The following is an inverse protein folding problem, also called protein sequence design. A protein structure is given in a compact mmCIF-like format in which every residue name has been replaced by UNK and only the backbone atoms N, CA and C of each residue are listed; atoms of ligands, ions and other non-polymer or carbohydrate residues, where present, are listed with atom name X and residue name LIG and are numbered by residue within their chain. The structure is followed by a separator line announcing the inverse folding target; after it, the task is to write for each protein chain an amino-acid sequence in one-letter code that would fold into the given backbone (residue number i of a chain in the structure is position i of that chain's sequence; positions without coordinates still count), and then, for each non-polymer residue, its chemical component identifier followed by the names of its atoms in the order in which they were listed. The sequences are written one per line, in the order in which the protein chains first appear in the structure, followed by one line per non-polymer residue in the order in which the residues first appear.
data_IF_741220398934
#
_entry.id   IF_741220398934
#
_cell.length_a   1.000
_cell.length_b   1.000
_cell.length_c   1.000
_cell.angle_alpha   90.00
_cell.angle_beta   90.00
_cell.angle_gamma   90.00
#
_symmetry.space_group_name_H-M   'P 1'
#
loop_
_entity.id
_entity.type
_entity.pdbx_description
1 polymer ?
#
# COMPACT_ATOMS: atom_id res chain seq x y z
N UNK A 1 -3.32 1.25 -34.53
CA UNK A 1 -4.53 1.01 -34.17
C UNK A 1 -5.05 2.12 -33.85
N UNK A 2 -6.65 2.07 -34.49
CA UNK A 2 -7.07 3.11 -34.29
C UNK A 2 -7.93 3.20 -33.27
N UNK A 3 -7.92 3.99 -32.13
CA UNK A 3 -8.73 4.27 -30.81
C UNK A 3 -10.09 4.90 -31.30
N UNK A 4 -11.23 4.68 -30.67
CA UNK A 4 -12.04 5.55 -31.09
C UNK A 4 -12.13 6.19 -29.95
N UNK A 5 -12.56 7.60 -30.52
CA UNK A 5 -12.39 8.99 -29.89
C UNK A 5 -13.08 8.66 -28.60
N UNK A 6 -12.48 9.03 -27.42
CA UNK A 6 -13.04 9.51 -26.11
C UNK A 6 -13.44 10.68 -25.58
N UNK A 7 -15.45 10.11 -26.18
CA UNK A 7 -16.44 11.50 -26.28
C UNK A 7 -16.45 11.21 -24.51
N UNK A 8 -16.49 12.25 -24.23
CA UNK A 8 -16.55 13.40 -22.67
C UNK A 8 -18.16 13.16 -22.94
N UNK A 9 -18.72 12.37 -22.44
CA UNK A 9 -20.59 12.37 -21.79
C UNK A 9 -20.38 12.70 -20.73
N UNK A 10 -21.67 13.50 -20.65
CA UNK A 10 -22.13 13.81 -18.84
C UNK A 10 -22.47 12.86 -18.13
N UNK A 11 -22.10 11.80 -18.78
CA UNK A 11 -22.49 10.11 -17.88
C UNK A 11 -21.24 9.71 -17.69
N UNK A 12 -21.13 9.34 -16.60
CA UNK A 12 -19.71 8.63 -16.04
C UNK A 12 -19.96 7.11 -15.93
N UNK A 13 -20.60 7.00 -17.08
CA UNK A 13 -20.72 5.18 -17.41
C UNK A 13 -19.30 4.57 -17.29
N UNK A 14 -19.53 3.32 -16.98
CA UNK A 14 -17.95 2.16 -17.16
C UNK A 14 -18.24 2.06 -18.53
N UNK A 15 -16.97 2.56 -19.13
CA UNK A 15 -16.24 1.70 -20.44
C UNK A 15 -15.71 -0.07 -20.33
N UNK A 16 -16.34 -0.70 -20.96
CA UNK A 16 -16.18 -1.75 -21.31
C UNK A 16 -15.55 -2.33 -23.17
N UNK A 17 -14.59 -3.19 -23.15
CA UNK A 17 -14.11 -3.41 -24.52
C UNK A 17 -13.37 -4.06 -24.50
N UNK A 18 -13.26 -5.00 -25.71
CA UNK A 18 -12.72 -6.27 -26.20
C UNK A 18 -13.50 -7.77 -25.08
N UNK A 19 -12.23 -8.33 -25.01
CA UNK A 19 -13.20 -9.71 -23.99
C UNK A 19 -12.51 -9.09 -22.76
N UNK A 20 -14.06 -8.77 -22.19
CA UNK A 20 -13.91 -8.44 -20.62
C UNK A 20 -15.14 -9.69 -20.09
N UNK A 21 -14.88 -10.35 -18.95
CA UNK A 21 -15.72 -11.36 -18.43
C UNK A 21 -15.93 -10.95 -16.71
N UNK A 22 -17.02 -10.39 -16.44
CA UNK A 22 -17.68 -10.13 -15.23
C UNK A 22 -18.71 -10.80 -14.21
N UNK A 23 -18.21 -11.66 -13.01
CA UNK A 23 -18.82 -11.91 -12.14
C UNK A 23 -20.00 -10.79 -11.82
N UNK A 24 -21.55 -11.52 -11.68
CA UNK A 24 -22.43 -10.66 -11.32
C UNK A 24 -22.90 -10.36 -10.07
N UNK A 25 -21.58 -10.60 -9.24
CA UNK A 25 -21.60 -9.91 -7.76
C UNK A 25 -20.41 -9.15 -7.70
N UNK A 26 -19.53 -8.47 -8.78
CA UNK A 26 -18.50 -7.43 -8.59
C UNK A 26 -19.57 -6.36 -9.06
N UNK A 27 -18.39 -5.17 -7.96
CA UNK A 27 -19.08 -4.05 -8.06
C UNK A 27 -18.59 -2.74 -8.89
N UNK A 28 -18.87 -2.08 -9.81
CA UNK A 28 -18.02 -1.40 -11.06
C UNK A 28 -18.40 0.05 -10.44
N UNK A 29 -17.83 0.77 -10.53
CA UNK A 29 -17.82 2.58 -10.34
C UNK A 29 -17.87 3.03 -11.10
N UNK A 30 -18.70 4.30 -11.36
CA UNK A 30 -18.73 5.16 -12.50
C UNK A 30 -17.14 5.22 -12.94
N UNK A 31 -17.14 5.88 -14.18
CA UNK A 31 -15.81 6.03 -15.08
C UNK A 31 -14.60 5.16 -15.21
N UNK A 32 -14.70 3.55 -14.99
CA UNK A 32 -13.68 2.45 -14.65
C UNK A 32 -14.05 2.28 -16.29
N UNK A 33 -12.99 1.91 -16.64
CA UNK A 33 -12.27 1.60 -18.39
C UNK A 33 -11.54 0.32 -18.11
N UNK A 34 -12.30 -0.92 -18.32
CA UNK A 34 -11.93 -2.25 -18.99
C UNK A 34 -12.04 -2.33 -20.18
N UNK A 35 -10.51 -2.20 -20.95
CA UNK A 35 -10.17 -2.28 -21.89
C UNK A 35 -9.10 -3.77 -22.27
N UNK A 36 -9.92 -4.81 -23.01
CA UNK A 36 -8.88 -6.11 -23.38
C UNK A 36 -8.72 -5.44 -25.50
N UNK A 37 -7.45 -5.51 -25.64
CA UNK A 37 -6.91 -5.70 -27.19
C UNK A 37 -7.25 -7.20 -27.88
N UNK A 38 -7.40 -7.22 -28.98
CA UNK A 38 -7.72 -8.54 -29.64
C UNK A 38 -7.14 -9.97 -29.05
N UNK A 39 -7.19 -10.61 -29.17
CA UNK A 39 -6.79 -11.76 -28.37
C UNK A 39 -5.97 -11.86 -26.92
N UNK A 40 -6.76 -10.60 -26.34
CA UNK A 40 -6.31 -10.91 -24.86
C UNK A 40 -7.62 -10.67 -23.84
N UNK A 41 -7.64 -10.57 -23.15
CA UNK A 41 -8.57 -11.11 -21.68
C UNK A 41 -8.84 -10.43 -20.20
N UNK A 42 -9.93 -9.93 -20.05
CA UNK A 42 -9.60 -9.41 -18.59
C UNK A 42 -11.12 -10.28 -17.97
N UNK A 43 -10.87 -10.59 -16.53
CA UNK A 43 -11.77 -11.31 -16.20
C UNK A 43 -11.87 -10.72 -14.46
N UNK A 44 -12.90 -10.36 -14.22
CA UNK A 44 -13.27 -9.76 -12.94
C UNK A 44 -14.08 -11.01 -12.20
N UNK A 45 -13.15 -11.46 -11.18
CA UNK A 45 -13.89 -12.42 -10.16
C UNK A 45 -14.90 -11.90 -9.52
N UNK A 46 -15.77 -13.01 -8.74
CA UNK A 46 -16.82 -12.33 -7.51
C UNK A 46 -16.73 -12.04 -6.58
N UNK A 47 -17.41 -11.05 -6.08
CA UNK A 47 -17.24 -9.68 -5.14
C UNK A 47 -15.97 -8.78 -5.07
N UNK A 48 -15.60 -8.73 -6.03
CA UNK A 48 -14.80 -7.64 -6.56
C UNK A 48 -15.35 -6.36 -6.86
N UNK A 49 -14.81 -5.49 -6.13
CA UNK A 49 -14.75 -3.97 -5.80
C UNK A 49 -13.93 -3.14 -6.96
N UNK A 50 -14.47 -2.47 -7.85
CA UNK A 50 -13.69 -1.58 -8.91
C UNK A 50 -13.88 -0.19 -8.52
N UNK A 51 -12.73 0.91 -7.82
CA UNK A 51 -12.92 2.08 -7.94
C UNK A 51 -13.18 2.84 -8.92
N UNK A 52 -13.92 4.22 -8.61
CA UNK A 52 -14.64 4.82 -9.15
C UNK A 52 -12.72 5.52 -10.27
N UNK A 53 -12.91 5.66 -11.32
CA UNK A 53 -11.88 5.89 -12.57
C UNK A 53 -11.13 4.90 -12.66
N UNK A 54 -10.78 3.60 -12.05
CA UNK A 54 -9.95 2.61 -12.40
C UNK A 54 -9.82 2.69 -13.77
N UNK A 55 -8.83 2.05 -14.30
CA UNK A 55 -8.01 1.85 -15.60
C UNK A 55 -7.65 0.93 -15.65
N UNK A 56 -8.02 -0.81 -16.29
CA UNK A 56 -7.55 -1.67 -16.60
C UNK A 56 -7.36 -2.08 -18.24
N UNK A 57 -6.01 -2.02 -18.74
CA UNK A 57 -5.99 -2.22 -20.01
C UNK A 57 -4.86 -3.27 -20.38
N UNK A 58 -5.29 -4.05 -21.30
CA UNK A 58 -4.56 -5.45 -21.50
C UNK A 58 -3.86 -5.23 -22.96
N UNK A 59 -2.91 -5.52 -23.23
CA UNK A 59 -2.22 -5.29 -24.46
C UNK A 59 -2.47 -6.81 -25.38
N UNK A 60 -1.89 -7.56 -24.52
CA UNK A 60 -1.30 -9.17 -24.64
C UNK A 60 -1.99 -9.85 -23.38
N UNK A 61 -2.20 -11.70 -24.14
CA UNK A 61 -2.41 -12.36 -22.71
C UNK A 61 -3.60 -12.13 -21.67
N UNK A 62 -3.79 -12.16 -20.31
CA UNK A 62 -4.84 -11.94 -19.38
C UNK A 62 -4.73 -11.49 -18.30
N UNK A 63 -5.76 -10.40 -17.36
CA UNK A 63 -5.10 -9.81 -16.48
C UNK A 63 -6.57 -10.80 -15.95
N UNK A 64 -6.07 -11.44 -14.18
CA UNK A 64 -7.38 -11.93 -13.54
C UNK A 64 -7.48 -11.19 -12.44
N UNK A 65 -8.63 -10.26 -12.22
CA UNK A 65 -8.77 -10.29 -10.54
C UNK A 65 -9.43 -10.82 -9.99
N UNK A 66 -8.42 -11.47 -9.23
CA UNK A 66 -9.30 -12.71 -8.04
C UNK A 66 -10.48 -12.21 -6.70
N UNK A 67 -10.86 -13.29 -6.60
CA UNK A 67 -12.84 -12.46 -5.46
C UNK A 67 -12.56 -11.97 -4.45
N UNK A 68 -13.39 -11.02 -3.97
CA UNK A 68 -12.75 -10.27 -3.17
C UNK A 68 -11.71 -9.15 -3.34
N UNK A 69 -11.28 -9.10 -4.50
CA UNK A 69 -10.13 -8.19 -4.60
C UNK A 69 -11.22 -6.62 -4.30
N UNK A 70 -9.73 -5.64 -4.00
CA UNK A 70 -10.43 -4.27 -3.37
C UNK A 70 -9.67 -3.45 -4.07
N UNK A 71 -9.45 -2.67 -5.30
CA UNK A 71 -9.44 -1.56 -6.14
C UNK A 71 -9.70 -0.04 -5.61
N UNK A 72 -8.74 0.46 -5.25
CA UNK A 72 -9.08 1.78 -4.95
C UNK A 72 -9.60 2.52 -6.45
N UNK A 73 -9.91 3.80 -5.59
CA UNK A 73 -9.91 4.95 -6.81
C UNK A 73 -9.30 5.15 -7.70
N UNK A 74 -8.94 5.38 -9.02
CA UNK A 74 -7.86 5.86 -9.93
C UNK A 74 -7.24 4.62 -9.85
N UNK A 75 -7.25 3.62 -9.69
CA UNK A 75 -6.23 2.24 -9.69
C UNK A 75 -5.85 2.37 -10.85
N UNK A 76 -4.81 1.88 -11.58
CA UNK A 76 -4.81 1.65 -13.38
C UNK A 76 -3.46 0.31 -13.23
N UNK A 77 -4.49 -0.67 -14.01
CA UNK A 77 -3.69 -1.65 -14.76
C UNK A 77 -3.26 -1.70 -16.09
N UNK A 78 -1.47 -2.08 -16.36
CA UNK A 78 -1.54 -1.95 -17.29
C UNK A 78 -0.66 -3.38 -17.88
N UNK A 79 -1.48 -4.16 -19.22
CA UNK A 79 -0.48 -5.16 -19.21
C UNK A 79 -1.41 -6.48 -18.46
N UNK A 80 -0.51 -7.56 -18.82
CA UNK A 80 -1.08 -8.76 -18.11
C UNK A 80 -0.70 -9.08 -16.67
N UNK A 81 -1.01 -9.81 -15.91
CA UNK A 81 -0.95 -10.72 -14.81
C UNK A 81 -2.13 -10.46 -13.61
N UNK A 82 -2.02 -10.94 -12.62
CA UNK A 82 -2.98 -11.25 -11.39
C UNK A 82 -3.00 -10.28 -9.86
N UNK A 83 -4.30 -10.11 -9.80
CA UNK A 83 -4.92 -9.49 -8.74
C UNK A 83 -5.18 -10.44 -8.09
N UNK A 84 -4.24 -11.35 -6.77
CA UNK A 84 -4.96 -12.01 -5.82
C UNK A 84 -6.09 -11.91 -5.15
N UNK A 85 -6.56 -12.85 -4.57
CA UNK A 85 -8.20 -12.83 -4.12
C UNK A 85 -8.26 -12.17 -2.52
N UNK A 86 -8.99 -11.28 -2.88
CA UNK A 86 -9.15 -10.68 -1.17
C UNK A 86 -7.69 -9.34 -1.05
N UNK A 87 -7.15 -8.87 -2.48
CA UNK A 87 -6.23 -7.98 -2.64
C UNK A 87 -6.95 -6.92 -2.23
N UNK A 88 -6.18 -6.07 -1.62
CA UNK A 88 -6.27 -4.83 -1.68
C UNK A 88 -5.34 -3.76 -1.53
N UNK A 89 -6.27 -2.74 -2.83
CA UNK A 89 -5.10 -2.26 -3.50
C UNK A 89 -5.45 -0.49 -3.12
N UNK A 90 -4.97 0.03 -2.83
CA UNK A 90 -4.77 1.46 -2.37
C UNK A 90 -5.53 2.08 -3.62
N UNK A 91 -5.72 3.74 -3.11
CA UNK A 91 -6.05 4.80 -4.62
C UNK A 91 -5.11 4.82 -5.03
N UNK A 92 -5.26 5.60 -6.03
CA UNK A 92 -4.03 5.87 -7.18
C UNK A 92 -2.61 5.12 -7.37
N UNK A 93 -3.06 3.59 -7.42
CA UNK A 93 -1.90 2.81 -7.31
C UNK A 93 -2.08 2.40 -8.75
N UNK A 94 -0.26 2.63 -9.29
CA UNK A 94 -0.71 1.66 -10.95
C UNK A 94 0.04 0.17 -10.55
N UNK A 95 -0.44 -0.29 -11.57
CA UNK A 95 0.58 -1.90 -11.69
C UNK A 95 0.89 -2.34 -13.02
N UNK A 96 2.04 -2.78 -13.48
CA UNK A 96 2.48 -2.57 -15.12
C UNK A 96 2.85 -3.86 -15.14
N UNK A 97 2.54 -4.97 -15.73
CA UNK A 97 3.18 -6.30 -16.68
C UNK A 97 3.15 -6.91 -14.92
N UNK A 98 2.51 -6.54 -13.97
CA UNK A 98 2.81 -7.71 -12.65
C UNK A 98 2.11 -7.97 -12.42
N UNK A 99 2.09 -9.05 -11.38
CA UNK A 99 1.11 -9.33 -10.39
C UNK A 99 1.00 -9.26 -8.85
N UNK A 100 -0.01 -9.08 -7.55
CA UNK A 100 -0.08 -8.93 -6.47
C UNK A 100 -0.77 -9.97 -5.95
N UNK A 101 0.01 -10.24 -4.77
CA UNK A 101 -0.25 -12.10 -4.24
C UNK A 101 -1.70 -11.43 -3.76
N UNK A 102 -2.38 -12.63 -2.92
CA UNK A 102 -3.81 -12.86 -2.38
C UNK A 102 -3.77 -11.97 -1.39
N UNK A 103 -4.64 -11.56 -0.65
CA UNK A 103 -4.83 -11.02 0.84
C UNK A 103 -3.71 -9.80 0.97
N UNK A 104 -2.78 -9.83 -0.23
CA UNK A 104 -1.82 -8.53 -0.05
C UNK A 104 -2.61 -7.27 0.04
N UNK A 105 -2.01 -6.90 0.92
CA UNK A 105 -2.20 -4.83 1.04
C UNK A 105 -1.17 -3.70 0.44
N UNK A 106 -1.46 -3.20 -0.52
CA UNK A 106 -0.81 -2.23 -1.48
C UNK A 106 -1.15 -0.45 -1.11
N UNK A 107 0.17 0.13 -0.60
CA UNK A 107 -0.17 1.33 -0.26
C UNK A 107 -0.65 2.18 -1.23
N UNK A 108 -2.07 3.43 -1.16
CA UNK A 108 -1.98 4.27 -1.52
C UNK A 108 -0.73 4.63 -2.63
N UNK A 109 -1.31 5.07 -4.01
CA UNK A 109 -0.12 5.97 -5.05
C UNK A 109 0.96 4.93 -5.29
N UNK A 110 1.02 3.81 -5.02
CA UNK A 110 2.28 2.68 -5.32
C UNK A 110 2.63 2.50 -7.00
N UNK A 111 3.56 2.24 -7.20
CA UNK A 111 4.07 1.58 -8.68
C UNK A 111 4.33 0.52 -8.66
N UNK A 112 4.14 -0.46 -9.14
CA UNK A 112 4.48 -2.20 -9.33
C UNK A 112 4.74 -2.48 -10.56
N UNK A 113 5.76 -3.16 -10.53
CA UNK A 113 5.95 -3.53 -11.78
C UNK A 113 6.83 -2.70 -12.89
N UNK A 114 6.75 -1.61 -12.85
CA UNK A 114 7.55 -0.70 -14.03
C UNK A 114 8.66 -0.55 -13.42
N UNK A 115 9.99 -1.58 -14.21
CA UNK A 115 10.90 -1.62 -14.41
C UNK A 115 12.09 -0.80 -14.83
N UNK A 116 11.59 0.69 -15.32
CA UNK A 116 12.22 1.77 -16.29
C UNK A 116 12.97 2.56 -15.27
N UNK A 117 11.92 2.82 -13.90
CA UNK A 117 12.51 3.56 -12.93
C UNK A 117 13.63 2.64 -11.53
N UNK A 118 13.81 1.83 -12.15
CA UNK A 118 15.39 0.73 -11.38
C UNK A 118 16.49 1.54 -11.43
N UNK A 119 16.85 2.75 -10.56
CA UNK A 119 18.29 2.98 -10.24
C UNK A 119 18.56 1.77 -9.44
N UNK A 120 19.31 1.02 -10.12
CA UNK A 120 20.65 -0.03 -9.12
C UNK A 120 21.24 0.94 -8.17
N UNK A 121 20.47 0.81 -6.99
CA UNK A 121 21.68 0.92 -5.75
C UNK A 121 23.08 -0.40 -6.08
N UNK A 122 23.86 0.54 -6.12
CA UNK A 122 25.62 -0.78 -6.24
C UNK A 122 25.89 -1.06 -5.04
N UNK A 123 24.97 -2.31 -4.56
CA UNK A 123 25.39 -3.26 -3.30
C UNK A 123 27.41 -3.82 -4.13
N UNK A 124 27.87 -2.61 -3.77
CA UNK A 124 29.54 -2.91 -4.08
C UNK A 124 29.72 -3.52 -2.58
N UNK A 125 30.46 -4.16 -2.24
CA UNK A 125 31.30 -4.88 -1.06
C UNK A 125 30.83 -4.66 -0.16
N UNK A 126 30.28 -5.84 0.70
CA UNK A 126 30.75 -7.04 1.73
C UNK A 126 30.93 -8.12 1.18
N UNK A 127 32.10 -8.98 1.64
CA UNK A 127 32.44 -9.71 1.00
C UNK A 127 32.65 -11.05 2.30
N UNK A 128 31.92 -12.22 1.68
CA UNK A 128 31.64 -13.39 3.36
C UNK A 128 33.38 -13.70 3.02
N UNK A 129 33.58 -13.70 4.76
CA UNK A 129 34.96 -14.04 5.16
C UNK A 129 34.07 -14.92 6.96
N UNK A 130 34.70 -16.06 7.11
CA UNK A 130 34.15 -17.27 7.40
C UNK A 130 33.79 -17.32 8.74
N UNK A 131 32.74 -17.45 8.72
CA UNK A 131 32.76 -17.92 10.73
C UNK A 131 33.03 -18.94 11.16
N UNK A 132 34.16 -19.12 12.23
CA UNK A 132 34.61 -19.70 12.87
C UNK A 132 33.71 -20.15 14.13
N UNK A 133 32.91 -21.02 14.35
CA UNK A 133 31.98 -21.71 15.35
C UNK A 133 33.03 -22.63 16.09
N UNK A 134 32.66 -22.30 17.61
CA UNK A 134 33.44 -23.65 19.07
C UNK A 134 32.85 -23.58 20.36
N UNK A 135 32.63 -24.35 20.49
CA UNK A 135 31.31 -24.84 21.68
C UNK A 135 31.84 -25.10 22.99
N UNK A 136 30.69 -25.46 24.03
CA UNK A 136 30.60 -26.11 24.99
C UNK A 136 30.96 -25.61 26.32
N UNK A 137 29.76 -25.58 27.17
CA UNK A 137 30.08 -25.56 28.29
C UNK A 137 30.53 -26.76 29.06
N UNK A 138 30.59 -27.14 30.71
CA UNK A 138 29.66 -26.60 31.82
C UNK A 138 30.62 -26.26 32.69
N UNK A 139 30.91 -25.98 34.37
CA UNK A 139 29.87 -26.27 35.08
C UNK A 139 29.82 -25.52 36.37
N UNK A 140 28.61 -25.83 36.89
CA UNK A 140 28.32 -25.96 38.55
C UNK A 140 28.66 -24.41 39.54
N UNK A 141 28.03 -23.78 40.57
CA UNK A 141 27.00 -24.71 41.36
C UNK A 141 26.49 -23.91 42.13
N UNK A 142 25.20 -24.00 42.79
CA UNK A 142 24.82 -23.59 44.12
C UNK A 142 23.53 -22.02 44.19
N UNK A 143 22.56 -22.11 44.24
CA UNK A 143 21.54 -23.17 45.48
C UNK A 143 20.01 -22.38 45.10
N UNK A 144 19.55 -23.41 45.83
CA UNK A 144 17.91 -23.60 46.18
C UNK A 144 17.64 -22.05 46.79
N UNK A 145 16.08 -21.60 46.89
CA UNK A 145 14.89 -22.36 47.23
C UNK A 145 13.68 -22.05 46.40
N UNK A 146 12.43 -22.95 46.79
CA UNK A 146 11.27 -23.19 45.70
C UNK A 146 10.39 -21.59 46.51
N UNK A 147 9.15 -21.12 46.46
CA UNK A 147 8.11 -21.51 46.03
C UNK A 147 6.99 -21.07 45.28
N UNK A 148 5.60 -21.39 44.99
CA UNK A 148 4.88 -20.83 44.27
C UNK A 148 3.33 -20.07 44.21
N UNK A 149 2.31 -19.84 43.22
CA UNK A 149 1.84 -18.30 43.43
C UNK A 149 0.04 -18.98 44.23
N UNK A 150 -1.08 -18.66 43.90
CA UNK A 150 -1.71 -17.08 43.31
C UNK A 150 -2.31 -16.02 43.81
N UNK A 151 -3.02 -14.94 43.07
CA UNK A 151 -4.20 -14.89 42.72
C UNK A 151 -4.35 -13.24 43.09
N UNK A 152 -5.52 -12.61 42.54
CA UNK A 152 -6.19 -11.28 42.32
C UNK A 152 -7.62 -11.80 42.89
N UNK A 153 -8.73 -10.69 43.75
CA UNK A 153 -8.57 -9.29 43.10
C UNK A 153 -9.10 -8.43 44.77
N UNK A 154 -8.91 -6.83 45.10
CA UNK A 154 -9.70 -6.19 45.25
C UNK A 154 -9.91 -4.78 44.70
N UNK A 155 -10.82 -4.03 44.93
CA UNK A 155 -10.96 -2.35 44.11
C UNK A 155 -11.39 -1.52 45.57
N UNK A 156 -11.10 -0.82 45.70
CA UNK A 156 -12.03 1.03 45.02
C UNK A 156 -11.04 1.98 44.63
N UNK A 157 -11.54 2.75 43.78
CA UNK A 157 -11.32 4.15 43.15
C UNK A 157 -11.89 5.26 44.16
N UNK A 158 -11.11 6.65 44.26
CA UNK A 158 -12.26 7.64 44.01
C UNK A 158 -11.79 8.48 43.12
N UNK A 159 -12.71 9.30 42.37
CA UNK A 159 -13.06 10.34 41.04
C UNK A 159 -12.57 11.76 41.79
N UNK A 160 -12.37 12.68 40.49
CA UNK A 160 -12.08 13.92 40.89
C UNK A 160 -12.20 14.49 39.26
N UNK A 161 -13.04 15.72 38.83
CA UNK A 161 -12.93 16.20 37.64
C UNK A 161 -11.89 17.21 37.49
N UNK A 162 -11.57 17.43 36.38
CA UNK A 162 -11.21 19.07 35.86
C UNK A 162 -11.31 19.59 34.24
N UNK A 163 -11.56 21.04 34.43
CA UNK A 163 -12.03 21.51 33.22
C UNK A 163 -11.75 23.14 32.79
N UNK A 164 -11.30 23.17 31.88
CA UNK A 164 -11.19 24.90 31.18
C UNK A 164 -9.84 25.02 30.91
N UNK A 165 -9.38 25.33 29.80
CA UNK A 165 -8.90 26.12 29.10
C UNK A 165 -7.30 27.26 29.57
N UNK A 166 -7.04 27.93 28.11
CA UNK A 166 -6.00 28.57 28.36
C UNK A 166 -4.44 28.61 28.39
N UNK A 167 -4.33 29.48 27.11
CA UNK A 167 -2.77 30.41 27.42
C UNK A 167 -1.20 30.06 27.23
N UNK A 168 -0.49 29.59 26.03
CA UNK A 168 0.35 30.32 25.83
C UNK A 168 1.54 30.78 26.51
N UNK A 169 2.68 30.48 25.91
CA UNK A 169 3.95 30.89 26.43
C UNK A 169 4.66 30.66 27.92
N UNK A 170 5.84 29.94 28.14
CA UNK A 170 6.94 29.40 27.46
C UNK A 170 7.94 28.58 27.83
N UNK A 171 8.63 27.95 26.85
CA UNK A 171 10.00 27.42 27.19
C UNK A 171 10.10 25.95 27.40
N UNK A 172 9.49 24.92 27.24
CA UNK A 172 9.67 23.84 27.00
C UNK A 172 9.88 22.94 25.64
N UNK A 173 10.97 22.29 25.23
CA UNK A 173 11.92 21.60 24.73
C UNK A 173 11.19 20.42 23.61
N UNK A 174 9.78 20.86 23.62
CA UNK A 174 9.14 20.12 22.24
C UNK A 174 9.63 19.75 21.40
N UNK A 175 10.14 18.41 21.41
CA UNK A 175 10.60 17.92 19.65
C UNK A 175 9.24 17.50 18.90
N UNK A 176 9.18 18.40 18.17
CA UNK A 176 7.81 18.47 17.08
C UNK A 176 8.64 17.39 15.81
N UNK A 177 8.33 15.81 15.69
CA UNK A 177 8.71 15.06 14.96
C UNK A 177 8.31 16.04 13.64
N UNK A 178 9.01 15.44 12.69
CA UNK A 178 9.13 16.05 11.21
C UNK A 178 9.50 17.27 10.70
N UNK A 179 10.26 18.42 12.18
CA UNK A 179 11.00 19.25 11.82
C UNK A 179 11.73 19.47 10.70
N UNK A 180 12.39 18.64 10.43
CA UNK A 180 13.38 18.65 9.61
C UNK A 180 13.01 18.27 7.99
N UNK A 181 11.71 17.53 7.88
CA UNK A 181 11.04 17.21 6.52
C UNK A 181 10.39 18.71 6.18
N UNK A 182 9.87 19.03 7.44
CA UNK A 182 9.12 20.79 7.16
C UNK A 182 10.55 21.67 6.53
N UNK A 183 11.23 21.66 7.04
CA UNK A 183 12.62 22.39 6.64
C UNK A 183 13.19 22.18 5.11
N UNK A 184 13.12 20.91 4.78
CA UNK A 184 13.66 20.70 3.84
C UNK A 184 12.64 21.04 2.59
N UNK A 185 11.26 20.63 2.55
CA UNK A 185 9.96 21.35 2.21
C UNK A 185 10.09 22.74 1.44
N UNK A 186 10.55 23.37 2.53
CA UNK A 186 10.20 24.80 2.57
C UNK A 186 11.67 25.39 1.48
N UNK A 187 12.77 24.97 1.58
CA UNK A 187 13.68 25.32 1.42
C UNK A 187 13.57 24.71 -0.06
N UNK A 188 13.67 23.61 -0.73
CA UNK A 188 13.01 23.05 -1.65
C UNK A 188 11.64 24.25 -2.75
N UNK A 189 10.86 24.07 -1.98
CA UNK A 189 9.37 25.14 -2.52
C UNK A 189 10.09 26.67 -2.88
N UNK A 190 11.23 27.02 -1.78
CA UNK A 190 11.35 28.23 -1.79
C UNK A 190 12.78 29.11 -2.11
N UNK A 191 13.72 28.20 -2.76
CA UNK A 191 15.01 28.61 -2.98
C UNK A 191 15.39 29.94 -2.79
N UNK A 192 14.64 31.01 -3.70
CA UNK A 192 15.11 32.61 -3.73
C UNK A 192 14.88 33.30 -2.11
N UNK A 193 13.96 32.77 -1.18
CA UNK A 193 14.16 33.07 0.13
C UNK A 193 15.40 33.88 0.67
N UNK A 194 16.30 33.60 0.40
CA UNK A 194 17.83 33.42 0.83
C UNK A 194 18.45 34.49 0.90
N UNK A 195 17.96 35.62 0.24
CA UNK A 195 18.30 36.28 -0.45
C UNK A 195 18.16 38.33 0.20
N UNK A 196 17.87 38.70 1.29
CA UNK A 196 18.24 40.06 1.01
C UNK A 196 19.07 41.27 0.20
#
# INVERSE_FOLDING_TARGET
MSVPPLRLRDSFDSYIGGEVIIHPSAVIAPGVILQAAPNSKIIIGSGVCIGMGSILQVHEGILEVGAGANLGAGFLMVGQGKIGANACIGAATTVFNCSVDSGQVVAPGSVIGDSSRRMTLGAELIGDTEEPQLSASPSSSSSTELEQPPANPDSPAPTTTEETSTNSSTGTGTFIYGQQNIQQLMITLFPHKKNP
#
